data_IF_795363844858
#
_entry.id   IF_795363844858
#
_cell.length_a   1.000
_cell.length_b   1.000
_cell.length_c   1.000
_cell.angle_alpha   90.00
_cell.angle_beta   90.00
_cell.angle_gamma   90.00
#
_symmetry.space_group_name_H-M   'P 1'
#
loop_
_entity.id
_entity.type
_entity.pdbx_description
1 polymer ?
#
# COMPACT_ATOMS: atom_id res chain seq x y z
N UNK A 1 1.58 1.84 -0.08
CA UNK A 1 2.34 0.61 0.08
C UNK A 1 3.10 0.24 0.76
N UNK A 2 3.83 -1.38 1.42
CA UNK A 2 4.64 -1.13 2.03
C UNK A 2 5.82 -1.81 1.16
N UNK A 3 7.17 -1.60 1.17
CA UNK A 3 8.50 -1.90 -0.09
C UNK A 3 9.05 -1.69 0.93
N UNK A 4 10.29 -3.12 0.94
CA UNK A 4 11.33 -3.77 1.86
C UNK A 4 12.28 -3.88 0.93
N UNK A 5 13.63 -3.47 1.27
CA UNK A 5 14.81 -3.50 0.28
C UNK A 5 14.45 -2.88 -1.00
N UNK A 6 15.95 -3.35 -1.77
CA UNK A 6 16.06 -2.36 -3.06
C UNK A 6 16.27 -3.29 -4.20
N UNK A 7 16.51 -3.42 -5.50
CA UNK A 7 15.96 -3.48 -6.40
C UNK A 7 15.48 -5.00 -6.70
N UNK A 8 15.80 -5.82 -7.23
CA UNK A 8 15.29 -7.27 -7.29
C UNK A 8 14.85 -7.99 -5.77
N UNK A 9 15.71 -7.62 -4.49
CA UNK A 9 15.68 -7.89 -3.39
C UNK A 9 14.58 -7.40 -2.73
N UNK A 10 13.82 -6.50 -3.67
CA UNK A 10 12.82 -5.81 -3.13
C UNK A 10 11.52 -6.34 -2.76
N UNK A 11 11.00 -6.06 -1.77
CA UNK A 11 9.86 -6.99 -1.82
C UNK A 11 8.43 -6.37 -1.34
N UNK A 12 6.97 -6.66 -1.62
CA UNK A 12 5.77 -6.02 -0.97
C UNK A 12 5.33 -6.45 -0.15
N UNK A 13 4.61 -6.04 0.99
CA UNK A 13 3.67 -6.60 1.77
C UNK A 13 2.67 -6.71 0.59
N UNK A 14 2.39 -7.37 1.04
CA UNK A 14 0.03 -7.72 0.87
C UNK A 14 -0.66 -8.65 1.58
N UNK A 15 -1.72 -7.84 2.08
CA UNK A 15 -2.56 -8.27 3.14
C UNK A 15 -3.99 -9.18 2.54
N UNK A 16 -4.53 -10.59 3.05
CA UNK A 16 -5.25 -10.95 2.29
C UNK A 16 -6.41 -10.64 3.43
N UNK A 17 -7.55 -10.15 2.70
CA UNK A 17 -8.68 -9.71 3.27
C UNK A 17 -9.65 -10.44 4.18
N UNK A 18 -10.21 -10.15 5.27
CA UNK A 18 -11.17 -11.01 5.94
C UNK A 18 -12.69 -10.48 6.21
N UNK A 19 -12.74 -9.64 5.11
CA UNK A 19 -14.15 -8.74 5.14
C UNK A 19 -15.19 -9.16 3.84
N UNK A 20 -16.06 -9.71 4.27
CA UNK A 20 -17.42 -10.06 3.69
C UNK A 20 -16.94 -10.64 2.25
N UNK A 21 -17.73 -9.91 1.27
CA UNK A 21 -17.19 -10.13 -0.59
C UNK A 21 -16.06 -10.00 -1.03
N UNK A 22 -14.97 -9.44 -0.04
CA UNK A 22 -13.58 -9.17 -0.41
C UNK A 22 -13.00 -9.96 0.63
N UNK A 23 -13.47 -11.32 1.31
CA UNK A 23 -12.59 -12.57 2.01
C UNK A 23 -11.56 -13.39 0.72
N UNK A 24 -10.27 -13.42 1.20
CA UNK A 24 -9.44 -13.80 0.45
C UNK A 24 -8.67 -13.21 -0.59
N UNK A 25 -9.40 -12.36 -0.69
CA UNK A 25 -8.65 -11.45 -1.39
C UNK A 25 -6.89 -10.98 -1.36
N UNK A 26 -6.26 -10.87 -2.31
CA UNK A 26 -4.99 -10.11 -1.96
C UNK A 26 -5.18 -8.55 -2.14
N UNK A 27 -4.57 -7.27 -1.04
CA UNK A 27 -5.11 -6.14 -1.76
C UNK A 27 -3.51 -5.60 -0.47
N UNK A 28 -2.93 -4.33 -1.32
CA UNK A 28 -2.19 -3.32 -0.35
C UNK A 28 -2.53 -3.07 0.68
N UNK A 29 -2.12 -2.73 1.77
CA UNK A 29 -3.02 -1.83 2.88
C UNK A 29 -3.50 -0.80 2.17
N UNK A 30 -5.11 -0.41 2.66
CA UNK A 30 -5.96 0.66 1.99
C UNK A 30 -6.49 0.91 3.22
N UNK A 31 -7.03 2.10 3.70
CA UNK A 31 -7.91 2.83 4.50
C UNK A 31 -8.90 3.97 3.97
N UNK A 32 -9.90 4.41 5.03
CA UNK A 32 -10.28 5.95 4.33
C UNK A 32 -9.81 6.98 5.77
N UNK A 33 -10.27 7.62 4.45
CA UNK A 33 -9.94 9.13 5.39
C UNK A 33 -11.02 8.94 6.86
N UNK A 34 -10.62 9.38 7.60
CA UNK A 34 -11.22 10.03 8.90
C UNK A 34 -11.87 11.62 8.65
N UNK A 35 -12.97 12.14 9.25
CA UNK A 35 -13.22 13.54 9.50
C UNK A 35 -11.69 14.38 10.06
N UNK A 36 -11.98 14.78 9.13
CA UNK A 36 -10.55 15.95 8.96
C UNK A 36 -9.43 15.98 9.12
N UNK A 37 -9.02 14.26 8.83
CA UNK A 37 -7.62 13.63 8.45
C UNK A 37 -7.15 13.92 7.42
N UNK A 38 -6.13 13.82 7.02
CA UNK A 38 -5.20 14.19 5.73
C UNK A 38 -4.86 12.72 5.44
N UNK A 39 -4.87 13.02 4.15
CA UNK A 39 -4.85 11.55 3.44
C UNK A 39 -3.27 10.53 3.99
N UNK A 40 -2.22 11.65 4.34
CA UNK A 40 -1.01 11.19 4.73
C UNK A 40 -1.02 10.51 6.29
N UNK A 41 -1.49 11.12 7.10
CA UNK A 41 -2.25 10.48 8.19
C UNK A 41 -2.75 9.44 7.98
N UNK A 42 -3.78 9.65 7.19
CA UNK A 42 -4.96 8.04 7.55
C UNK A 42 -4.01 7.04 6.53
N UNK A 43 -3.04 6.98 5.85
CA UNK A 43 -2.37 6.35 5.44
C UNK A 43 -1.32 5.32 6.68
N UNK A 44 -0.79 6.40 7.39
CA UNK A 44 0.30 6.27 8.79
C UNK A 44 -0.75 5.40 9.35
N UNK A 45 -1.86 5.68 9.31
CA UNK A 45 -3.10 4.88 11.06
C UNK A 45 -2.86 3.82 10.28
N UNK A 46 -3.79 3.19 8.97
CA UNK A 46 -4.20 2.10 8.38
C UNK A 46 -3.16 1.38 8.85
N UNK A 47 -1.79 1.76 8.65
CA UNK A 47 -0.31 1.04 8.22
C UNK A 47 -0.22 0.30 9.55
N UNK A 48 0.09 1.19 10.71
CA UNK A 48 -0.48 1.02 12.21
C UNK A 48 -1.43 -0.20 12.63
N UNK A 49 -2.62 0.17 11.89
CA UNK A 49 -3.64 -0.91 12.40
C UNK A 49 -3.69 -1.99 11.98
N UNK A 50 -3.16 -1.99 10.74
CA UNK A 50 -3.53 -3.32 10.57
C UNK A 50 -1.93 -4.45 9.89
N UNK A 51 -1.07 -3.96 10.78
CA UNK A 51 -0.10 -4.11 10.26
C UNK A 51 0.88 -4.06 11.88
N UNK A 52 0.30 -3.03 12.68
CA UNK A 52 1.57 -3.31 13.69
C UNK A 52 2.64 -2.28 13.48
N UNK A 53 2.90 -1.46 11.86
CA UNK A 53 4.14 -1.16 11.06
C UNK A 53 4.07 0.60 11.43
N UNK A 54 5.54 1.08 12.31
CA UNK A 54 5.56 2.43 12.33
C UNK A 54 6.11 2.76 11.16
N UNK A 55 5.66 3.70 10.59
CA UNK A 55 6.14 4.57 9.36
C UNK A 55 6.50 6.03 9.32
N UNK A 56 8.17 5.54 9.48
CA UNK A 56 9.03 7.01 9.37
C UNK A 56 9.18 7.86 7.56
N UNK A 57 9.07 6.91 6.64
CA UNK A 57 9.59 7.60 5.07
C UNK A 57 8.30 6.98 4.68
N UNK A 58 7.32 8.67 4.03
CA UNK A 58 6.14 8.22 3.82
C UNK A 58 6.59 8.74 2.00
N UNK A 59 6.29 8.56 0.85
CA UNK A 59 6.37 9.08 -0.28
C UNK A 59 5.09 8.86 -1.40
N UNK A 60 4.67 10.13 -1.76
CA UNK A 60 3.68 10.39 -2.45
C UNK A 60 4.18 9.67 -3.92
N UNK A 61 3.91 8.26 -4.34
CA UNK A 61 3.87 7.95 -6.07
C UNK A 61 3.25 8.83 -7.02
N UNK A 62 2.67 9.93 -7.21
CA UNK A 62 1.56 10.28 -8.39
C UNK A 62 0.78 9.31 -8.59
N UNK A 63 0.82 7.68 -8.40
CA UNK A 63 0.05 7.17 -8.57
C UNK A 63 -1.70 7.79 -8.30
N UNK A 64 -2.47 6.93 -8.72
CA UNK A 64 -4.27 7.14 -7.91
C UNK A 64 -5.06 6.09 -8.35
N UNK A 65 -5.35 4.91 -8.14
CA UNK A 65 -5.90 4.36 -8.11
C UNK A 65 -7.74 4.86 -8.44
N UNK A 66 -8.69 4.45 -8.96
CA UNK A 66 -9.50 4.86 -9.42
C UNK A 66 -10.55 3.89 -9.75
N UNK A 67 -11.83 3.67 -9.25
CA UNK A 67 -12.47 2.63 -9.42
C UNK A 67 -13.61 3.04 -8.92
N UNK A 68 -15.02 2.07 -9.81
CA UNK A 68 -16.28 2.36 -9.60
C UNK A 68 -16.89 1.32 -8.11
N UNK A 69 -17.45 2.23 -7.19
CA UNK A 69 -17.90 1.39 -6.00
C UNK A 69 -19.68 0.88 -6.37
N UNK A 70 -19.61 0.33 -6.70
CA UNK A 70 -21.22 -0.11 -7.14
C UNK A 70 -22.00 0.13 -5.39
N UNK A 71 -21.82 -0.69 -4.49
CA UNK A 71 -22.73 -0.24 -3.08
C UNK A 71 -22.69 1.22 -3.09
N UNK A 72 -21.95 2.51 -3.03
CA UNK A 72 -21.90 3.35 -2.92
C UNK A 72 -22.35 4.17 -4.13
N UNK A 73 -22.48 3.47 -5.26
CA UNK A 73 -22.88 4.68 -6.84
C UNK A 73 -21.85 5.28 -6.78
N UNK A 74 -20.92 5.51 -6.15
CA UNK A 74 -19.66 5.99 -6.52
C UNK A 74 -18.80 5.96 -7.59
N UNK A 75 -17.79 6.71 -8.21
CA UNK A 75 -16.63 6.62 -8.53
C UNK A 75 -15.79 7.23 -7.27
N UNK A 76 -14.26 6.39 -6.88
CA UNK A 76 -13.62 6.23 -5.86
C UNK A 76 -11.85 6.70 -6.11
N UNK A 77 -11.55 7.89 -5.74
CA UNK A 77 -10.13 7.93 -6.08
C UNK A 77 -9.36 7.70 -4.93
N UNK A 78 -8.37 6.78 -4.95
CA UNK A 78 -7.22 6.72 -3.75
C UNK A 78 -5.57 7.05 -4.06
N UNK A 79 -4.98 7.74 -3.62
CA UNK A 79 -3.58 8.41 -4.05
C UNK A 79 -2.72 6.99 -3.49
N UNK A 80 -1.78 6.32 -4.25
CA UNK A 80 -1.45 5.52 -3.57
C UNK A 80 0.04 5.94 -2.96
N UNK A 81 0.62 5.64 -1.88
CA UNK A 81 1.87 6.04 -1.11
C UNK A 81 2.48 4.61 -0.88
N UNK A 82 4.46 4.89 -0.58
CA UNK A 82 5.38 4.26 -0.56
C UNK A 82 5.63 4.24 0.63
N UNK A 83 5.58 3.84 1.66
CA UNK A 83 6.52 3.80 3.18
C UNK A 83 7.68 2.68 2.88
N UNK A 84 8.65 3.13 2.87
CA UNK A 84 9.99 2.46 2.61
C UNK A 84 10.67 1.82 3.78
N UNK A 85 11.11 0.65 3.90
CA UNK A 85 12.18 0.12 5.06
C UNK A 85 13.21 -0.62 4.03
N UNK A 86 14.33 -0.76 4.82
CA UNK A 86 15.79 -1.23 4.13
C UNK A 86 15.70 -2.98 3.95
N UNK A 87 14.98 -3.19 5.27
CA UNK A 87 14.60 -4.76 5.42
C UNK A 87 13.62 -4.73 5.68
N UNK A 88 12.46 -6.04 5.35
CA UNK A 88 11.40 -6.05 5.96
C UNK A 88 10.90 -6.34 7.39
N UNK A 89 9.86 -5.11 7.91
CA UNK A 89 9.45 -4.81 9.34
C UNK A 89 8.83 -6.42 9.91
N UNK A 90 8.46 -6.96 11.19
CA UNK A 90 7.76 -7.29 11.27
C UNK A 90 6.34 -7.06 11.97
N UNK A 91 5.43 -8.07 11.21
CA UNK A 91 3.46 -7.92 11.01
C UNK A 91 3.25 -8.43 11.80
N UNK A 92 2.02 -7.46 12.32
CA UNK A 92 1.24 -8.09 13.13
C UNK A 92 -0.20 -7.72 12.86
N UNK A 93 -0.86 -8.68 12.30
CA UNK A 93 -2.23 -8.13 11.92
C UNK A 93 -3.80 -8.32 12.81
N UNK A 94 -4.18 -6.91 12.57
CA UNK A 94 -5.49 -6.85 12.88
C UNK A 94 -6.01 -8.06 12.68
N UNK A 95 -7.92 -7.85 12.90
CA UNK A 95 -8.89 -8.96 12.66
C UNK A 95 -9.51 -9.13 11.25
N UNK A 96 -8.95 -7.94 10.72
CA UNK A 96 -9.31 -7.32 9.19
C UNK A 96 -8.92 -8.58 8.21
N UNK A 97 -7.59 -8.93 8.80
CA UNK A 97 -6.48 -9.50 7.74
C UNK A 97 -6.24 -11.51 8.35
N UNK A 98 -6.20 -11.85 7.32
CA UNK A 98 -6.12 -13.44 7.59
C UNK A 98 -4.72 -13.83 7.31
N UNK A 99 -3.99 -13.48 6.19
CA UNK A 99 -2.53 -13.73 6.20
C UNK A 99 -1.83 -12.25 5.89
N UNK A 100 -0.67 -12.20 5.69
CA UNK A 100 0.34 -11.34 5.02
C UNK A 100 1.25 -12.48 3.96
N UNK A 101 2.02 -11.91 3.46
CA UNK A 101 3.11 -12.24 2.45
C UNK A 101 3.60 -11.04 1.38
N UNK A 102 5.23 -11.41 2.17
CA UNK A 102 6.21 -10.84 1.37
C UNK A 102 6.22 -10.76 0.34
N UNK A 103 6.35 -10.16 -1.23
CA UNK A 103 6.47 -10.71 -2.48
C UNK A 103 7.04 -10.23 -3.40
N UNK A 104 7.85 -10.09 -4.53
CA UNK A 104 8.18 -9.44 -5.29
C UNK A 104 7.60 -8.97 -6.44
N UNK A 105 7.83 -7.84 -6.70
CA UNK A 105 6.97 -6.97 -7.88
C UNK A 105 5.98 -7.97 -8.70
N UNK A 106 6.80 -9.38 -9.04
CA UNK A 106 6.44 -10.03 -10.32
C UNK A 106 5.12 -10.54 -9.44
N UNK A 107 5.42 -11.42 -8.47
CA UNK A 107 4.90 -12.35 -7.66
C UNK A 107 3.13 -11.48 -7.06
N UNK A 108 3.69 -10.10 -6.48
CA UNK A 108 2.60 -9.10 -6.02
C UNK A 108 1.52 -9.18 -6.99
N UNK A 109 1.73 -8.69 -8.79
CA UNK A 109 0.96 -8.48 -9.42
C UNK A 109 0.13 -9.57 -9.99
N UNK A 110 0.85 -10.52 -9.99
CA UNK A 110 -0.38 -11.59 -10.09
C UNK A 110 -1.21 -12.20 -8.95
N UNK A 111 -0.74 -11.80 -7.50
CA UNK A 111 -1.16 -12.05 -6.65
C UNK A 111 -2.32 -11.04 -6.02
N UNK A 112 -2.15 -9.66 -6.33
CA UNK A 112 -3.06 -8.69 -6.21
C UNK A 112 -4.51 -8.73 -6.96
N UNK A 113 -5.92 -8.40 -6.29
CA UNK A 113 -7.03 -8.35 -6.66
C UNK A 113 -7.23 -7.38 -7.69
N UNK A 114 -6.99 -6.18 -7.12
CA UNK A 114 -7.63 -4.91 -8.07
C UNK A 114 -7.09 -4.57 -8.74
N UNK A 115 -7.34 -3.88 -9.75
CA UNK A 115 -6.55 -3.86 -11.21
C UNK A 115 -5.68 -2.16 -10.86
N UNK A 116 -5.94 -1.30 -10.45
CA UNK A 116 -5.24 0.14 -9.87
C UNK A 116 -4.06 -0.63 -9.31
N UNK A 117 -4.32 -1.32 -8.12
CA UNK A 117 -3.11 -1.83 -7.40
C UNK A 117 -2.22 -2.02 -8.22
N UNK A 118 -2.56 -3.05 -9.10
CA UNK A 118 -1.58 -4.41 -10.14
C UNK A 118 -0.42 -2.86 -10.96
N UNK A 119 -1.45 -1.99 -11.45
CA UNK A 119 -1.08 -1.53 -12.68
C UNK A 119 0.05 0.43 -12.27
N UNK A 120 -0.35 0.17 -10.93
CA UNK A 120 0.77 0.86 -10.26
C UNK A 120 2.59 0.72 -9.82
N UNK A 121 2.31 -0.74 -9.39
CA UNK A 121 3.85 -1.41 -9.39
C UNK A 121 4.57 -1.43 -10.47
N UNK A 122 4.55 -0.94 -11.72
CA UNK A 122 5.43 -1.06 -12.43
C UNK A 122 6.23 0.50 -12.29
N UNK A 123 5.05 1.31 -11.69
CA UNK A 123 5.86 2.67 -11.49
C UNK A 123 6.81 2.67 -10.95
N UNK A 124 5.87 2.31 -9.65
CA UNK A 124 6.43 1.73 -8.13
C UNK A 124 8.22 1.38 -8.08
N UNK A 125 7.87 0.09 -8.56
CA UNK A 125 9.32 -0.48 -9.33
C UNK A 125 10.19 0.95 -9.71
N UNK A 126 9.99 0.87 -10.04
CA UNK A 126 11.43 1.70 -11.07
C UNK A 126 11.56 2.77 -10.82
N UNK A 127 10.49 3.51 -9.73
CA UNK A 127 11.24 5.16 -9.10
C UNK A 127 11.26 4.87 -7.70
N UNK A 128 11.05 4.00 -6.81
CA UNK A 128 11.44 3.39 -5.90
C UNK A 128 12.31 2.19 -5.34
N UNK A 129 12.36 0.97 -5.87
CA UNK A 129 13.06 0.19 -5.82
C UNK A 129 14.40 -0.03 -6.41
N UNK A 130 14.19 0.13 -7.69
CA UNK A 130 15.29 0.23 -8.72
C UNK A 130 16.12 1.63 -8.91
N UNK A 131 15.34 2.65 -8.55
CA UNK A 131 16.25 4.21 -8.24
C UNK A 131 16.40 4.31 -6.71
N UNK A 132 17.06 5.81 -6.56
CA UNK A 132 16.62 6.26 -5.36
C UNK A 132 15.72 7.03 -5.54
N UNK A 133 14.96 6.90 -4.34
CA UNK A 133 13.75 7.57 -4.16
C UNK A 133 13.58 9.04 -4.42
N UNK A 134 12.74 9.50 -5.25
CA UNK A 134 12.98 10.99 -5.62
C UNK A 134 12.60 11.76 -4.38
N UNK A 135 13.79 12.63 -4.16
CA UNK A 135 13.28 13.57 -3.32
C UNK A 135 12.33 14.42 -3.06
N UNK A 136 11.63 14.88 -3.75
CA UNK A 136 10.55 15.97 -4.13
C UNK A 136 9.10 15.03 -3.75
N UNK A 137 9.39 13.73 -3.53
CA UNK A 137 8.20 12.51 -3.50
C UNK A 137 8.04 12.49 -1.92
N UNK A 138 9.22 12.79 -1.07
CA UNK A 138 8.75 12.56 0.09
C UNK A 138 7.96 13.36 1.02
N UNK A 139 7.08 13.34 1.32
CA UNK A 139 5.61 13.96 2.21
C UNK A 139 6.63 14.12 3.80
N UNK A 140 6.38 15.31 4.53
CA UNK A 140 6.93 15.95 5.31
C UNK A 140 6.14 16.54 6.09
N UNK A 141 6.04 16.27 6.97
CA UNK A 141 5.05 16.55 8.33
C UNK A 141 5.24 18.31 8.75
N UNK A 142 4.29 18.97 7.97
CA UNK A 142 4.09 20.31 8.27
C UNK A 142 3.60 20.82 9.70
#
# INVERSE_FOLDING_TARGET
>A
MILAGRGEAARVLVLQRNKNTSRGLWSLVMGRLEKDEKAAEAIRREIAEETGIAVEALYTTGCVDTFFNSGANSIEMMPIFVALFDSAPAVTLDHEHLAFRWLSFAEAIEALAYPGQRDALPHIKRDFADREPPPFRLIRDE
#
